data_IF_884860053432
#
_entry.id   IF_884860053432
#
_cell.length_a   1.000
_cell.length_b   1.000
_cell.length_c   1.000
_cell.angle_alpha   90.00
_cell.angle_beta   90.00
_cell.angle_gamma   90.00
#
_symmetry.space_group_name_H-M   'P 1'
#
loop_
_entity.id
_entity.type
_entity.pdbx_description
1 polymer ?
#
# COMPACT_ATOMS: atom_id res chain seq x y z
N UNK A 1 -11.84 -8.13 -10.72
CA UNK A 1 -10.87 -6.76 -10.21
C UNK A 1 -9.72 -7.50 -9.25
N UNK A 2 -8.93 -6.94 -9.45
CA UNK A 2 -7.64 -7.96 -9.13
C UNK A 2 -7.59 -7.56 -7.62
N UNK A 3 -6.75 -8.20 -6.83
CA UNK A 3 -6.42 -7.53 -5.21
C UNK A 3 -4.82 -7.98 -4.97
N UNK A 4 -4.64 -7.27 -4.45
CA UNK A 4 -3.37 -6.95 -4.05
C UNK A 4 -3.01 -6.90 -2.83
N UNK A 5 -1.76 -7.12 -1.78
CA UNK A 5 -1.59 -6.91 -0.92
C UNK A 5 -0.46 -6.14 -0.50
N UNK A 6 -0.40 -4.43 0.11
CA UNK A 6 0.82 -3.60 -0.04
C UNK A 6 1.61 -3.76 1.48
N UNK A 7 2.39 -3.46 1.75
CA UNK A 7 3.29 -3.53 3.06
C UNK A 7 3.42 -2.48 3.40
N UNK A 8 3.11 -1.03 4.10
CA UNK A 8 3.32 0.23 4.47
C UNK A 8 4.02 0.55 5.90
N UNK A 9 4.49 1.07 6.42
CA UNK A 9 4.99 1.36 7.49
C UNK A 9 3.72 2.07 8.35
N UNK A 10 3.72 1.99 9.71
CA UNK A 10 2.86 2.60 10.64
C UNK A 10 2.67 4.35 10.57
N UNK A 11 3.70 5.21 10.73
CA UNK A 11 3.48 6.56 10.46
C UNK A 11 2.91 6.83 9.51
N UNK A 12 3.03 5.82 8.00
CA UNK A 12 2.30 6.41 6.79
C UNK A 12 1.07 5.46 6.59
N UNK A 13 0.69 4.85 7.24
CA UNK A 13 -0.75 4.67 7.24
C UNK A 13 -1.54 5.64 8.20
N UNK A 14 -0.56 6.05 9.06
CA UNK A 14 -1.79 6.67 9.94
C UNK A 14 -2.10 7.82 8.84
N UNK A 15 -0.96 8.12 8.03
CA UNK A 15 -1.70 9.64 7.31
C UNK A 15 -2.49 8.90 5.88
N UNK A 16 -2.80 8.07 5.65
CA UNK A 16 -3.75 7.16 4.76
C UNK A 16 -5.17 7.37 5.38
N UNK A 17 -5.20 6.95 6.39
CA UNK A 17 -5.88 6.51 7.67
C UNK A 17 -7.02 7.81 7.81
N UNK A 18 -5.99 9.04 8.23
CA UNK A 18 -6.61 10.25 7.82
C UNK A 18 -6.73 11.32 6.59
N UNK A 19 -6.52 10.60 5.51
CA UNK A 19 -6.77 11.43 4.34
C UNK A 19 -5.72 12.18 3.93
N UNK A 20 -4.52 12.70 4.81
CA UNK A 20 -3.85 13.58 4.10
C UNK A 20 -2.46 12.79 3.49
N UNK A 21 -2.55 11.42 3.59
CA UNK A 21 -1.83 11.20 2.45
C UNK A 21 -2.55 10.12 1.44
N UNK A 22 -2.55 10.48 -0.33
CA UNK A 22 -3.22 10.04 -1.09
C UNK A 22 -2.61 9.37 -2.09
N UNK A 23 -1.39 9.82 -2.15
CA UNK A 23 -0.21 8.65 -2.97
C UNK A 23 1.05 8.49 -2.54
N UNK A 24 1.06 7.06 -2.60
CA UNK A 24 1.84 6.13 -1.70
C UNK A 24 3.24 6.49 -2.76
N UNK A 25 4.46 6.24 -2.27
CA UNK A 25 6.04 6.40 -2.96
C UNK A 25 6.44 5.30 -2.88
N UNK A 26 7.05 4.57 -4.71
CA UNK A 26 8.15 3.78 -4.45
C UNK A 26 8.81 3.90 -5.19
N UNK A 27 9.74 3.00 -5.11
CA UNK A 27 11.22 2.97 -5.89
C UNK A 27 11.29 2.36 -7.56
N UNK A 28 10.39 1.48 -7.11
CA UNK A 28 10.08 0.46 -7.63
C UNK A 28 8.92 0.33 -8.87
N UNK A 29 8.73 -0.07 -10.00
CA UNK A 29 7.15 0.40 -10.61
C UNK A 29 6.24 -0.90 -10.12
N UNK A 30 5.32 -0.74 -9.84
CA UNK A 30 3.86 -1.23 -9.67
C UNK A 30 3.44 -1.80 -10.74
N UNK A 31 3.18 -2.99 -11.05
CA UNK A 31 2.57 -3.67 -12.74
C UNK A 31 1.17 -4.42 -11.90
N UNK A 32 0.24 -3.72 -11.72
CA UNK A 32 -1.36 -3.32 -11.67
C UNK A 32 -2.10 -2.62 -12.57
N UNK A 33 -3.31 -2.89 -12.28
CA UNK A 33 -4.09 -1.71 -13.29
C UNK A 33 -5.16 -0.98 -12.86
N UNK A 34 -5.05 0.16 -13.21
CA UNK A 34 -5.92 1.03 -12.69
C UNK A 34 -7.03 0.59 -12.03
N UNK A 35 -7.47 0.75 -10.73
CA UNK A 35 -8.93 0.15 -9.90
C UNK A 35 -8.68 -0.97 -9.40
N UNK A 36 -7.32 -1.74 -9.12
CA UNK A 36 -6.99 -2.99 -8.52
C UNK A 36 -7.08 -2.37 -7.11
N UNK A 37 -8.07 -3.04 -6.07
CA UNK A 37 -7.89 -3.23 -4.51
C UNK A 37 -6.30 -3.43 -4.09
N UNK A 38 -5.74 -2.22 -3.33
CA UNK A 38 -5.00 -2.51 -2.19
C UNK A 38 -5.32 -3.03 -0.83
N UNK A 39 -4.82 -4.41 -0.26
CA UNK A 39 -5.16 -4.21 1.00
C UNK A 39 -3.72 -3.91 1.79
N UNK A 40 -3.80 -3.40 2.78
CA UNK A 40 -2.86 -2.55 3.01
C UNK A 40 -2.22 -3.29 4.22
N UNK A 41 -1.53 -3.89 4.89
CA UNK A 41 -0.58 -4.20 5.92
C UNK A 41 0.09 -3.22 6.17
N UNK A 42 -0.23 -3.26 7.48
CA UNK A 42 0.59 -2.18 8.62
C UNK A 42 1.65 -3.25 8.85
N UNK A 43 3.12 -3.11 8.53
CA UNK A 43 4.37 -3.52 9.34
C UNK A 43 4.02 -3.41 10.77
N UNK A 44 4.87 -3.76 11.33
CA UNK A 44 5.28 -4.14 12.49
C UNK A 44 5.81 -3.11 13.19
N UNK A 45 5.36 -3.15 14.68
CA UNK A 45 4.88 -3.48 15.62
C UNK A 45 3.10 -3.79 15.65
N UNK A 46 2.68 -2.80 14.36
CA UNK A 46 1.53 -2.77 14.29
C UNK A 46 0.77 -4.50 13.84
N UNK A 47 1.20 -5.20 12.47
CA UNK A 47 1.34 -6.15 12.27
C UNK A 47 -0.34 -6.45 11.90
N UNK A 48 -1.23 -6.04 11.25
CA UNK A 48 -2.16 -6.21 10.78
C UNK A 48 -2.99 -5.40 9.28
N UNK A 49 -3.56 -6.12 9.17
CA UNK A 49 -4.62 -5.35 7.51
C UNK A 49 -5.62 -4.94 7.80
N UNK A 50 -5.42 -3.33 8.23
CA UNK A 50 -6.63 -2.79 8.70
C UNK A 50 -7.64 -1.81 7.65
N UNK A 51 -7.14 -1.74 6.58
CA UNK A 51 -8.14 -1.24 5.23
C UNK A 51 -7.46 -1.55 4.31
N UNK A 52 -8.02 -1.08 3.00
CA UNK A 52 -8.37 -1.03 1.98
C UNK A 52 -8.56 -0.39 1.09
N UNK A 53 -7.52 -0.15 -0.56
CA UNK A 53 -7.97 1.51 -0.88
C UNK A 53 -7.84 0.66 -2.77
N UNK A 54 -8.52 1.30 -3.53
CA UNK A 54 -7.99 1.01 -5.18
C UNK A 54 -7.19 2.13 -5.44
N UNK A 55 -6.64 1.61 -6.77
CA UNK A 55 -5.50 2.53 -7.10
C UNK A 55 -5.97 3.36 -8.11
N UNK A 56 -5.74 4.56 -7.83
CA UNK A 56 -6.37 6.14 -8.59
C UNK A 56 -5.24 6.13 -10.13
N UNK A 57 -4.15 6.08 -10.18
CA UNK A 57 -3.40 6.35 -11.07
C UNK A 57 -1.71 5.55 -10.47
N UNK A 58 -0.93 5.51 -11.42
CA UNK A 58 0.36 5.19 -11.25
C UNK A 58 0.90 5.87 -12.52
N UNK A 59 1.67 6.48 -11.51
CA UNK A 59 2.65 7.71 -12.25
C UNK A 59 4.62 7.53 -12.10
N UNK A 60 5.19 6.77 -13.31
CA UNK A 60 6.37 6.85 -13.24
C UNK A 60 7.38 8.11 -13.98
N UNK A 61 8.58 8.41 -13.20
CA UNK A 61 8.69 9.21 -13.70
C UNK A 61 10.29 9.78 -12.82
N UNK A 62 10.86 10.68 -13.33
CA UNK A 62 12.09 11.28 -12.42
C UNK A 62 11.35 11.96 -10.94
N UNK A 63 12.51 11.58 -9.93
CA UNK A 63 12.03 12.64 -8.87
C UNK A 63 11.60 13.40 -8.71
N UNK A 64 12.02 14.29 -9.50
CA UNK A 64 11.65 15.72 -9.59
C UNK A 64 10.24 16.31 -9.57
N UNK A 65 9.99 15.44 -11.46
CA UNK A 65 8.64 15.88 -11.68
C UNK A 65 8.14 14.97 -11.24
N UNK A 66 8.11 13.66 -10.12
CA UNK A 66 7.23 13.22 -9.01
C UNK A 66 7.01 13.90 -7.97
N UNK A 67 8.15 14.36 -7.14
CA UNK A 67 8.04 15.78 -6.64
C UNK A 67 7.12 16.63 -6.99
N UNK A 68 7.05 17.34 -8.18
CA UNK A 68 6.48 18.29 -8.72
C UNK A 68 4.75 18.35 -8.67
N UNK A 69 4.78 17.27 -9.23
CA UNK A 69 3.18 16.75 -9.48
C UNK A 69 2.38 16.12 -8.15
N UNK A 70 3.13 15.21 -7.22
CA UNK A 70 2.29 14.63 -6.43
C UNK A 70 2.94 14.74 -4.68
N UNK A 71 3.69 16.12 -4.73
CA UNK A 71 4.33 16.05 -3.21
C UNK A 71 4.00 16.54 -1.36
N UNK A 72 2.63 17.27 -2.25
CA UNK A 72 2.00 17.53 -1.71
C UNK A 72 0.91 16.26 -1.32
N UNK A 73 0.32 15.59 -1.47
CA UNK A 73 -0.24 14.26 -1.58
C UNK A 73 0.77 12.75 -1.25
N UNK A 74 1.97 13.14 -0.70
CA UNK A 74 2.64 12.12 -0.83
C UNK A 74 2.97 12.00 1.24
N UNK A 75 2.63 13.48 1.29
CA UNK A 75 3.03 13.62 2.97
C UNK A 75 4.33 13.27 3.48
N UNK A 76 5.42 13.51 3.07
CA UNK A 76 6.81 13.22 3.63
C UNK A 76 7.33 14.96 3.43
N UNK A 77 8.32 15.18 4.04
CA UNK A 77 8.94 16.30 4.12
C UNK A 77 9.86 15.94 2.43
N UNK A 78 10.27 17.24 2.34
CA UNK A 78 11.73 16.79 0.96
C UNK A 78 12.79 16.10 1.09
N UNK A 79 13.02 16.47 2.32
CA UNK A 79 14.50 15.76 3.07
C UNK A 79 14.30 14.38 2.84
N UNK A 80 13.28 13.83 3.54
CA UNK A 80 12.96 12.33 3.31
C UNK A 80 12.79 11.81 2.04
N UNK A 81 11.88 12.52 0.92
CA UNK A 81 11.54 12.43 -0.16
C UNK A 81 13.12 12.13 -1.49
N UNK A 82 13.87 13.57 -0.59
CA UNK A 82 15.19 13.13 -1.69
C UNK A 82 16.03 12.00 -1.19
N UNK A 83 15.97 11.69 0.50
CA UNK A 83 17.11 10.72 0.98
C UNK A 83 16.08 9.00 0.37
N UNK A 84 15.04 9.22 0.13
CA UNK A 84 14.32 8.00 -0.24
C UNK A 84 14.85 7.60 -1.79
N UNK A 85 14.35 8.49 -2.45
CA UNK A 85 14.86 7.93 -4.10
C UNK A 85 16.11 8.83 -4.12
N UNK A 86 17.34 8.91 -3.43
CA UNK A 86 18.52 9.10 -3.48
C UNK A 86 19.23 8.35 -4.77
N UNK A 87 19.94 8.26 -5.56
CA UNK A 87 20.34 7.35 -6.95
C UNK A 87 19.62 6.93 -7.61
N UNK A 88 18.55 7.70 -7.39
CA UNK A 88 17.20 6.91 -8.57
C UNK A 88 16.97 7.95 -10.06
N UNK A 89 16.66 6.81 -11.37
CA UNK A 89 16.20 7.96 -12.00
C UNK A 89 15.00 8.09 -12.26
N UNK A 90 14.16 6.86 -12.07
CA UNK A 90 12.86 6.71 -11.63
C UNK A 90 12.69 6.22 -10.73
N UNK A 91 10.74 7.43 -10.18
CA UNK A 91 10.28 6.27 -8.93
C UNK A 91 8.99 6.37 -9.08
N UNK A 92 8.29 5.62 -8.63
CA UNK A 92 6.81 5.66 -8.95
C UNK A 92 5.74 6.02 -7.86
N UNK A 93 4.93 7.14 -8.03
CA UNK A 93 3.60 7.16 -7.26
C UNK A 93 2.70 6.99 -7.75
N UNK A 94 1.63 6.05 -6.18
CA UNK A 94 0.41 5.17 -6.79
C UNK A 94 -0.21 6.14 -6.27
N UNK A 95 -1.61 6.84 -6.56
CA UNK A 95 -2.91 7.26 -6.36
C UNK A 95 -3.52 6.48 -5.78
N UNK A 96 -4.50 6.92 -4.58
CA UNK A 96 -5.25 5.79 -3.50
C UNK A 96 -6.83 6.44 -3.66
N UNK A 97 -7.47 5.87 -3.97
CA UNK A 97 -8.83 6.15 -3.70
C UNK A 97 -9.64 5.19 -3.15
N UNK A 98 -10.79 5.80 -2.53
CA UNK A 98 -12.04 4.64 -1.90
C UNK A 98 -11.45 4.22 -0.84
N UNK A 99 -10.60 4.86 -0.16
CA UNK A 99 -10.38 4.31 1.33
C UNK A 99 -11.18 3.56 2.03
N UNK A 100 -10.90 2.26 2.69
CA UNK A 100 -11.96 1.77 3.28
C UNK A 100 -10.63 1.25 4.45
N UNK A 101 -11.13 1.76 5.91
CA UNK A 101 -10.89 1.32 6.77
C UNK A 101 -11.86 -0.03 7.32
N UNK A 102 -10.95 -1.03 7.75
CA UNK A 102 -11.84 -2.24 7.87
C UNK A 102 -12.46 -1.74 10.10
N UNK A 103 -13.17 -2.30 10.03
CA UNK A 103 -14.35 -1.93 11.21
C UNK A 103 -12.89 -2.63 12.93
N UNK A 104 -12.34 -3.49 11.74
CA UNK A 104 -11.86 -4.66 12.58
C UNK A 104 -10.12 -4.90 11.79
N UNK A 105 -9.49 -5.22 12.34
CA UNK A 105 -7.69 -4.99 11.72
C UNK A 105 -7.90 -6.75 11.55
N UNK A 106 -6.97 -7.11 10.43
CA UNK A 106 -6.75 -9.16 10.15
C UNK A 106 -5.44 -8.95 10.81
N UNK A 107 -4.74 -9.92 12.20
CA UNK A 107 -4.15 -9.38 12.57
C UNK A 107 -2.95 -10.71 11.98
N UNK A 108 -1.68 -10.44 11.65
CA UNK A 108 -0.80 -11.31 11.09
C UNK A 108 -0.92 -12.88 11.87
N UNK A 109 -1.25 -13.29 13.27
CA UNK A 109 -1.60 -14.04 13.58
C UNK A 109 -3.23 -14.96 13.48
N UNK A 110 -3.88 -13.84 13.06
CA UNK A 110 -5.24 -14.42 12.90
C UNK A 110 -5.19 -15.12 11.43
N UNK A 111 -4.06 -14.72 10.31
CA UNK A 111 -4.21 -14.85 8.80
C UNK A 111 -3.49 -16.04 9.45
N UNK A 112 -2.26 -16.49 9.26
CA UNK A 112 -1.37 -17.33 9.85
C UNK A 112 -2.41 -19.02 10.35
N UNK A 113 -3.68 -18.44 11.48
CA UNK A 113 -4.42 -19.33 11.86
C UNK A 113 -5.38 -19.53 10.92
N UNK A 114 -5.49 -19.46 10.04
CA UNK A 114 -6.47 -19.51 8.91
C UNK A 114 -5.80 -19.87 7.31
N UNK A 115 -4.81 -19.54 6.97
CA UNK A 115 -3.73 -19.47 5.88
C UNK A 115 -3.16 -20.40 5.95
N UNK A 116 -2.45 -20.48 7.34
CA UNK A 116 -0.93 -21.26 7.46
C UNK A 116 0.22 -20.27 7.62
N UNK A 117 1.19 -21.41 6.50
CA UNK A 117 2.51 -20.13 6.25
C UNK A 117 1.99 -18.78 5.91
N UNK A 118 2.75 -18.11 6.11
CA UNK A 118 2.02 -16.66 5.36
C UNK A 118 3.30 -15.45 6.05
N UNK A 119 3.67 -15.11 4.95
CA UNK A 119 4.94 -13.69 5.48
C UNK A 119 4.55 -12.10 4.60
N UNK A 120 4.33 -11.61 5.17
CA UNK A 120 4.12 -9.88 4.26
C UNK A 120 5.13 -9.74 3.18
N UNK A 121 4.51 -9.32 2.08
CA UNK A 121 5.53 -8.88 1.43
C UNK A 121 6.58 -7.88 1.28
N UNK A 122 7.98 -7.24 1.10
CA UNK A 122 8.20 -6.60 1.01
C UNK A 122 7.89 -5.45 0.63
N UNK A 123 7.23 -5.42 -0.80
CA UNK A 123 6.97 -4.42 -1.46
C UNK A 123 5.06 -4.50 -1.80
N UNK A 124 5.19 -5.67 -2.81
CA UNK A 124 3.37 -6.17 -3.02
C UNK A 124 3.88 -7.61 -3.23
N UNK A 125 1.98 -8.04 -3.17
CA UNK A 125 1.71 -9.67 -3.44
C UNK A 125 0.33 -9.29 -4.42
N UNK A 126 0.47 -9.87 -5.53
CA UNK A 126 -0.71 -10.41 -5.51
C UNK A 126 -1.74 -11.25 -5.23
N UNK A 127 -2.79 -11.07 -4.75
CA UNK A 127 -3.59 -12.02 -3.83
C UNK A 127 -4.68 -13.04 -4.58
N UNK A 128 -4.23 -14.22 -5.53
CA UNK A 128 -5.06 -15.14 -6.37
C UNK A 128 -6.54 -15.13 -5.91
N UNK A 129 -7.72 -15.12 -7.13
CA UNK A 129 -9.17 -15.08 -6.38
C UNK A 129 -9.65 -16.05 -5.65
N UNK A 130 -8.95 -17.62 -5.75
CA UNK A 130 -9.13 -18.60 -5.37
C UNK A 130 -8.45 -19.06 -3.97
N UNK A 131 -7.38 -17.95 -3.45
CA UNK A 131 -6.69 -18.02 -2.70
C UNK A 131 -7.55 -18.17 -1.04
N UNK A 132 -7.05 -18.85 -0.14
CA UNK A 132 -7.08 -18.33 1.22
C UNK A 132 -7.13 -17.37 1.91
N UNK A 133 -5.89 -16.57 1.77
CA UNK A 133 -5.92 -14.89 1.94
C UNK A 133 -6.67 -14.28 1.28
N UNK A 134 -7.56 -14.56 0.15
CA UNK A 134 -8.41 -13.88 -0.24
C UNK A 134 -9.77 -13.97 0.62
N UNK A 135 -9.87 -15.18 0.99
CA UNK A 135 -11.30 -15.45 1.67
C UNK A 135 -11.46 -15.01 2.85
N UNK A 136 -10.02 -15.05 3.51
CA UNK A 136 -10.00 -14.50 4.86
C UNK A 136 -10.46 -13.29 4.71
N UNK A 137 -9.79 -11.92 4.13
CA UNK A 137 -9.99 -10.60 4.10
C UNK A 137 -11.68 -10.31 3.37
N UNK A 138 -11.79 -11.08 3.07
CA UNK A 138 -13.14 -11.07 2.32
C UNK A 138 -14.48 -10.87 3.90
N UNK A 139 -14.06 -11.92 4.19
CA UNK A 139 -14.58 -12.29 5.34
C UNK A 139 -14.74 -10.95 6.32
N UNK A 140 -13.91 -10.16 6.22
CA UNK A 140 -13.67 -8.86 7.02
C UNK A 140 -14.56 -7.62 6.69
N UNK A 141 -15.06 -7.72 5.61
CA UNK A 141 -15.26 -6.51 4.91
C UNK A 141 -16.91 -6.97 4.36
#
# INVERSE_FOLDING_TARGET
MIDALLSIKPQHVKNIKSGAKTVELRVKPLNLPVDSRLWIYTTLPVGEIGLHAQIDFIDSSTPEKIWSMHGKNICISREDFDRYTDGREQVTAIGLKNVNVLERGVSLDSIRQQVGRFNPPQFFLKIAPGSALRKVLFSFI
#
